data_IF_995296900864
#
_entry.id   IF_995296900864
#
_cell.length_a   1.000
_cell.length_b   1.000
_cell.length_c   1.000
_cell.angle_alpha   90.00
_cell.angle_beta   90.00
_cell.angle_gamma   90.00
#
_symmetry.space_group_name_H-M   'P 1'
#
loop_
_entity.id
_entity.type
_entity.pdbx_description
1 polymer ?
#
# COMPACT_ATOMS: atom_id res chain seq x y z
N UNK A 1 -13.65 -25.82 -8.08
CA UNK A 1 -12.70 -24.70 -8.25
C UNK A 1 -11.77 -24.77 -7.63
N UNK A 2 -11.57 -25.28 -5.98
CA UNK A 2 -10.15 -25.10 -5.51
C UNK A 2 -9.34 -26.29 -6.04
N UNK A 3 -9.67 -27.24 -6.27
CA UNK A 3 -8.44 -28.32 -7.07
C UNK A 3 -7.84 -27.49 -8.65
N UNK A 4 -8.06 -26.36 -9.30
CA UNK A 4 -7.49 -25.98 -10.11
C UNK A 4 -6.67 -24.69 -9.19
N UNK A 5 -6.52 -24.45 -8.24
CA UNK A 5 -5.88 -23.60 -7.48
C UNK A 5 -4.17 -24.12 -6.96
N UNK A 6 -2.72 -23.12 -7.16
CA UNK A 6 -2.04 -23.81 -6.83
C UNK A 6 -2.20 -23.58 -5.10
N UNK A 7 -1.62 -24.30 -4.14
CA UNK A 7 -1.30 -23.98 -2.57
C UNK A 7 -0.05 -23.07 -3.27
N UNK A 8 0.70 -22.25 -1.74
CA UNK A 8 1.52 -21.22 -1.19
C UNK A 8 3.03 -22.85 -1.17
N UNK A 9 2.99 -23.80 -0.73
CA UNK A 9 3.64 -24.70 -0.90
C UNK A 9 3.66 -25.69 -1.78
N UNK A 10 2.90 -25.44 -2.88
CA UNK A 10 3.25 -25.87 -4.53
C UNK A 10 3.80 -24.74 -5.46
N UNK A 11 3.38 -23.31 -5.05
CA UNK A 11 4.40 -22.47 -5.50
C UNK A 11 5.29 -22.12 -5.17
N UNK A 12 6.14 -22.41 -4.28
CA UNK A 12 7.23 -22.49 -3.51
C UNK A 12 8.01 -23.68 -4.47
N UNK A 13 7.64 -24.84 -4.53
CA UNK A 13 8.30 -26.02 -4.55
C UNK A 13 8.46 -26.30 -6.71
N UNK A 14 7.38 -25.09 -7.23
CA UNK A 14 7.68 -25.10 -8.48
C UNK A 14 8.67 -24.30 -8.71
N UNK A 15 8.60 -22.77 -7.58
CA UNK A 15 9.84 -21.49 -7.88
C UNK A 15 11.36 -21.95 -8.19
N UNK A 16 11.08 -23.35 -6.90
CA UNK A 16 12.36 -23.75 -6.93
C UNK A 16 13.16 -24.69 -7.68
N UNK A 17 11.92 -25.39 -8.16
CA UNK A 17 12.45 -26.58 -9.74
C UNK A 17 12.86 -25.66 -10.41
N UNK A 18 12.17 -24.63 -10.81
CA UNK A 18 12.90 -23.71 -11.75
C UNK A 18 13.93 -22.88 -11.78
N UNK A 19 14.28 -22.45 -10.26
CA UNK A 19 15.72 -22.16 -10.15
C UNK A 19 16.49 -23.08 -10.57
N UNK A 20 16.69 -23.91 -9.52
CA UNK A 20 17.42 -25.17 -9.83
C UNK A 20 17.90 -25.09 -11.22
N UNK A 21 16.88 -25.87 -12.10
CA UNK A 21 17.08 -26.01 -13.69
C UNK A 21 17.45 -25.27 -14.51
N UNK A 22 17.87 -23.64 -13.83
CA UNK A 22 18.68 -22.87 -14.70
C UNK A 22 20.16 -22.65 -14.08
N UNK A 23 20.49 -23.69 -13.32
CA UNK A 23 21.81 -24.06 -12.60
C UNK A 23 22.74 -25.09 -13.55
N UNK A 24 22.17 -25.93 -14.43
CA UNK A 24 22.78 -27.09 -14.70
C UNK A 24 21.94 -27.66 -16.36
N UNK A 25 22.77 -27.43 -17.07
CA UNK A 25 22.30 -27.86 -18.31
C UNK A 25 21.91 -28.61 -19.02
N UNK A 26 21.89 -30.11 -18.33
CA UNK A 26 21.16 -31.07 -18.65
C UNK A 26 19.74 -31.35 -18.63
N UNK A 27 18.89 -31.21 -19.43
CA UNK A 27 17.63 -31.41 -19.68
C UNK A 27 16.55 -32.85 -18.98
N UNK A 28 17.29 -33.51 -18.80
CA UNK A 28 16.52 -34.90 -17.82
C UNK A 28 18.03 -34.85 -16.34
N UNK A 29 16.67 -34.60 -15.47
CA UNK A 29 16.65 -35.18 -13.74
C UNK A 29 16.24 -36.08 -13.29
N UNK A 30 17.15 -37.02 -12.63
CA UNK A 30 16.99 -38.09 -11.50
C UNK A 30 15.86 -37.75 -10.46
N UNK A 31 14.67 -37.98 -10.76
CA UNK A 31 13.48 -37.73 -9.58
C UNK A 31 14.38 -37.82 -8.20
N UNK A 32 14.97 -39.09 -7.76
CA UNK A 32 15.63 -39.51 -6.30
C UNK A 32 16.43 -38.34 -6.48
N UNK A 33 17.47 -37.94 -7.50
CA UNK A 33 18.49 -36.84 -6.81
C UNK A 33 17.87 -35.42 -6.42
N UNK A 34 16.61 -35.17 -7.40
CA UNK A 34 16.09 -34.31 -7.09
C UNK A 34 15.18 -34.18 -5.76
N UNK A 35 14.86 -35.63 -5.42
CA UNK A 35 14.12 -35.35 -4.28
C UNK A 35 15.02 -34.95 -2.78
N UNK A 36 16.27 -35.55 -2.89
CA UNK A 36 17.43 -35.52 -1.82
C UNK A 36 17.64 -34.17 -1.80
N UNK A 37 17.75 -33.26 -3.21
CA UNK A 37 18.53 -31.76 -2.98
C UNK A 37 17.54 -30.62 -2.47
N UNK A 38 16.18 -31.62 -2.74
CA UNK A 38 14.80 -30.55 -2.04
C UNK A 38 14.70 -30.25 -0.69
N UNK A 39 14.97 -31.75 -0.10
CA UNK A 39 15.64 -31.84 1.50
C UNK A 39 16.76 -31.71 1.78
N UNK A 40 17.50 -31.19 1.32
CA UNK A 40 18.68 -30.91 1.58
C UNK A 40 18.76 -29.34 2.14
N UNK A 41 17.97 -28.08 0.81
CA UNK A 41 17.34 -26.95 0.49
C UNK A 41 16.66 -26.51 1.88
N UNK A 42 15.61 -26.82 2.01
CA UNK A 42 14.68 -26.59 2.93
C UNK A 42 14.65 -26.96 4.53
N UNK A 43 15.78 -28.19 4.66
CA UNK A 43 15.37 -28.59 6.08
C UNK A 43 14.55 -29.48 6.27
N UNK A 44 14.45 -30.40 7.47
CA UNK A 44 13.84 -31.63 7.55
C UNK A 44 12.51 -31.40 8.10
N UNK A 45 11.12 -30.34 7.41
CA UNK A 45 9.81 -29.84 7.45
C UNK A 45 9.11 -29.24 6.26
N UNK A 46 10.21 -29.12 4.82
CA UNK A 46 9.01 -29.19 3.94
C UNK A 46 8.61 -30.17 3.21
N UNK A 47 7.26 -30.16 3.17
CA UNK A 47 5.95 -31.22 1.93
C UNK A 47 6.70 -31.01 0.72
N UNK A 48 7.03 -32.00 0.23
CA UNK A 48 7.38 -33.19 -1.09
C UNK A 48 6.09 -32.93 -1.84
N UNK A 49 5.81 -31.68 -2.53
CA UNK A 49 4.62 -31.31 -3.40
C UNK A 49 4.37 -32.09 -4.85
N UNK A 50 5.51 -32.86 -5.41
CA UNK A 50 5.83 -33.75 -6.15
C UNK A 50 4.66 -34.45 -6.85
N UNK A 51 4.16 -35.09 -6.13
CA UNK A 51 2.79 -36.21 -6.26
C UNK A 51 1.50 -35.07 -6.54
N UNK A 52 1.33 -34.13 -6.01
CA UNK A 52 0.31 -33.06 -6.08
C UNK A 52 0.00 -32.93 -7.53
N UNK A 53 1.51 -31.88 -8.03
CA UNK A 53 1.79 -31.63 -9.06
C UNK A 53 1.45 -32.69 -10.47
N UNK A 54 2.08 -33.88 -9.61
CA UNK A 54 1.60 -34.39 -10.87
C UNK A 54 0.01 -35.08 -11.47
N UNK A 55 -0.61 -35.08 -9.86
CA UNK A 55 -2.15 -35.58 -10.52
C UNK A 55 -2.76 -34.12 -11.16
N UNK A 56 -2.22 -33.06 -11.07
CA UNK A 56 -2.57 -31.91 -11.67
C UNK A 56 -1.75 -31.74 -13.13
N UNK A 57 -0.95 -32.41 -13.50
CA UNK A 57 -0.24 -32.76 -14.68
C UNK A 57 0.76 -31.63 -15.29
N UNK A 58 0.75 -31.08 -14.25
CA UNK A 58 1.99 -30.18 -14.32
C UNK A 58 3.85 -30.60 -14.49
N UNK A 59 4.04 -31.59 -13.39
CA UNK A 59 4.84 -32.76 -13.54
C UNK A 59 4.30 -34.28 -14.29
N UNK A 60 5.39 -34.31 -15.18
CA UNK A 60 5.01 -35.87 -15.88
C UNK A 60 6.50 -36.32 -15.72
N UNK A 61 6.30 -38.09 -15.30
CA UNK A 61 7.33 -38.98 -15.05
C UNK A 61 7.72 -40.00 -16.92
N UNK A 62 9.33 -39.82 -17.27
CA UNK A 62 9.40 -40.08 -18.18
C UNK A 62 10.53 -41.32 -18.11
N UNK A 63 10.49 -42.32 -18.52
CA UNK A 63 11.74 -42.94 -18.19
C UNK A 63 12.77 -43.04 -19.69
N UNK A 64 14.26 -42.38 -19.54
CA UNK A 64 15.27 -42.47 -20.44
C UNK A 64 16.36 -43.25 -20.56
N UNK A 65 16.66 -44.35 -21.57
CA UNK A 65 17.66 -45.19 -21.50
C UNK A 65 18.96 -43.93 -21.16
N UNK A 66 20.11 -44.31 -20.11
CA UNK A 66 20.92 -43.59 -19.99
C UNK A 66 22.25 -44.58 -20.35
N UNK A 67 23.37 -44.30 -21.12
CA UNK A 67 24.48 -45.32 -21.62
C UNK A 67 25.78 -44.40 -20.74
N UNK A 68 25.96 -45.40 -19.89
CA UNK A 68 26.89 -45.04 -19.19
C UNK A 68 28.02 -45.73 -19.78
N UNK A 69 29.61 -45.68 -20.63
CA UNK A 69 30.96 -45.39 -21.04
C UNK A 69 31.91 -45.91 -19.45
N UNK A 70 31.58 -47.58 -19.19
CA UNK A 70 32.99 -47.44 -18.64
C UNK A 70 34.23 -48.28 -19.47
N UNK A 71 35.66 -47.53 -19.66
CA UNK A 71 36.70 -48.15 -20.13
C UNK A 71 37.65 -49.26 -18.66
N UNK A 72 37.55 -50.33 -18.96
CA UNK A 72 38.40 -51.46 -18.29
C UNK A 72 39.10 -52.28 -19.28
N UNK A 73 40.09 -52.19 -19.04
CA UNK A 73 41.46 -52.98 -19.34
C UNK A 73 41.33 -52.82 -20.79
N UNK A 74 41.22 -51.30 -21.52
CA UNK A 74 41.27 -51.00 -22.67
C UNK A 74 40.00 -51.42 -23.64
N UNK A 75 39.03 -51.79 -23.25
CA UNK A 75 37.76 -51.76 -24.26
C UNK A 75 36.57 -51.57 -23.24
N UNK A 76 36.01 -50.31 -24.04
CA UNK A 76 34.41 -49.52 -23.40
C UNK A 76 33.41 -50.73 -23.61
N UNK A 77 33.09 -50.84 -22.31
CA UNK A 77 31.89 -51.17 -22.13
C UNK A 77 30.87 -50.02 -21.76
N UNK A 78 29.43 -50.32 -22.87
CA UNK A 78 28.47 -49.80 -22.34
C UNK A 78 27.56 -50.35 -21.21
N UNK A 79 27.14 -49.79 -20.37
CA UNK A 79 26.00 -49.99 -19.52
C UNK A 79 24.94 -49.08 -19.73
N UNK A 80 23.85 -49.54 -20.41
CA UNK A 80 22.50 -48.78 -20.24
C UNK A 80 21.63 -49.58 -18.93
N UNK A 81 21.24 -48.63 -18.50
CA UNK A 81 19.86 -48.28 -17.45
C UNK A 81 19.35 -47.31 -17.66
N UNK A 82 18.35 -47.96 -17.23
CA UNK A 82 16.62 -46.87 -17.30
C UNK A 82 17.05 -45.77 -16.20
N UNK A 83 16.63 -44.43 -16.67
CA UNK A 83 16.41 -43.14 -15.63
C UNK A 83 14.82 -42.94 -15.72
N UNK A 84 14.67 -42.60 -14.23
CA UNK A 84 13.66 -42.19 -14.34
C UNK A 84 13.83 -40.43 -14.39
N UNK A 85 12.91 -39.55 -15.08
CA UNK A 85 13.28 -38.20 -15.44
C UNK A 85 11.69 -37.53 -15.47
N UNK A 86 11.62 -36.06 -14.27
CA UNK A 86 10.96 -35.28 -14.49
C UNK A 86 10.78 -34.54 -15.61
N UNK A 87 9.52 -34.29 -16.32
CA UNK A 87 9.09 -33.31 -17.55
C UNK A 87 8.03 -32.78 -16.80
N UNK A 88 8.31 -31.17 -16.99
CA UNK A 88 7.61 -29.99 -16.84
C UNK A 88 6.39 -29.44 -18.04
N UNK A 89 5.21 -29.69 -17.90
CA UNK A 89 4.17 -29.53 -18.94
C UNK A 89 3.97 -27.78 -19.22
N UNK A 90 4.69 -27.13 -19.37
CA UNK A 90 4.76 -25.91 -19.12
C UNK A 90 2.84 -25.45 -19.69
N UNK A 91 2.61 -25.82 -20.85
CA UNK A 91 1.25 -25.00 -20.90
C UNK A 91 0.07 -25.64 -19.79
N UNK A 92 -0.25 -26.82 -19.64
CA UNK A 92 -0.62 -26.93 -18.09
C UNK A 92 -0.24 -25.87 -17.09
N UNK A 93 1.15 -26.06 -16.77
CA UNK A 93 1.38 -25.06 -15.32
C UNK A 93 0.94 -23.15 -15.71
N UNK A 94 1.19 -23.33 -17.06
CA UNK A 94 0.76 -22.06 -17.49
C UNK A 94 -1.23 -21.78 -16.90
N UNK A 95 -1.89 -23.01 -17.12
CA UNK A 95 -3.59 -22.58 -17.00
C UNK A 95 -3.65 -22.37 -15.57
N UNK A 96 -2.27 -23.49 -14.67
CA UNK A 96 -3.04 -23.59 -12.52
C UNK A 96 -2.58 -22.15 -12.44
N UNK A 97 -1.62 -21.20 -12.99
CA UNK A 97 -0.92 -20.72 -12.64
C UNK A 97 -1.33 -19.28 -12.49
N UNK A 98 -2.15 -19.17 -13.91
CA UNK A 98 -3.32 -17.83 -14.53
C UNK A 98 -4.38 -17.96 -13.75
N UNK A 99 -4.76 -19.38 -13.29
CA UNK A 99 -6.05 -19.60 -12.32
C UNK A 99 -5.85 -19.29 -11.33
N UNK A 100 -4.91 -19.86 -10.78
CA UNK A 100 -4.45 -19.12 -8.87
C UNK A 100 -4.11 -17.73 -9.04
N UNK A 101 -3.71 -16.82 -9.82
CA UNK A 101 -3.39 -15.58 -9.97
C UNK A 101 -4.63 -14.51 -9.95
N UNK A 102 -6.06 -15.41 -11.20
CA UNK A 102 -7.03 -14.50 -10.79
C UNK A 102 -7.50 -14.44 -10.02
N UNK A 103 -7.76 -16.10 -9.02
CA UNK A 103 -8.56 -16.67 -7.86
C UNK A 103 -7.69 -15.61 -6.59
N UNK A 104 -6.37 -15.47 -6.73
CA UNK A 104 -6.03 -14.34 -5.68
C UNK A 104 -6.78 -12.78 -5.38
N UNK A 105 -6.78 -12.67 -6.85
CA UNK A 105 -7.15 -11.19 -7.19
C UNK A 105 -8.13 -11.40 -6.87
N UNK A 106 -9.55 -12.21 -6.53
CA UNK A 106 -10.85 -11.75 -6.54
C UNK A 106 -11.90 -12.34 -7.25
N UNK A 107 -11.33 -12.83 -8.57
CA UNK A 107 -12.14 -12.72 -9.82
C UNK A 107 -12.47 -14.26 -9.50
N UNK A 108 -13.10 -14.56 -10.67
CA UNK A 108 -13.64 -16.11 -10.66
C UNK A 108 -12.58 -16.32 -12.57
N UNK A 109 -12.06 -17.15 -12.13
CA UNK A 109 -10.99 -18.32 -12.94
C UNK A 109 -11.58 -18.45 -14.45
N UNK A 110 -13.23 -18.39 -14.17
CA UNK A 110 -13.99 -19.26 -15.14
C UNK A 110 -13.93 -18.25 -16.19
N UNK A 111 -13.26 -16.79 -16.45
CA UNK A 111 -13.51 -15.85 -17.05
C UNK A 111 -12.33 -16.07 -18.13
N UNK A 112 -11.67 -16.66 -18.22
CA UNK A 112 -10.03 -16.73 -18.84
C UNK A 112 -10.73 -17.90 -19.80
N UNK A 113 -10.44 -17.61 -20.92
CA UNK A 113 -10.70 -18.95 -22.16
C UNK A 113 -9.17 -19.24 -22.37
N UNK A 114 -8.83 -20.13 -22.08
CA UNK A 114 -7.76 -20.84 -21.84
C UNK A 114 -7.25 -21.67 -23.45
N UNK A 115 -8.40 -21.96 -24.28
CA UNK A 115 -8.10 -22.06 -25.58
C UNK A 115 -7.43 -21.05 -26.36
N UNK A 116 -6.85 -19.99 -25.84
CA UNK A 116 -6.67 -19.27 -26.81
C UNK A 116 -5.13 -19.01 -26.24
N UNK A 117 -4.67 -19.99 -25.93
CA UNK A 117 -3.27 -19.90 -25.50
C UNK A 117 -2.14 -20.22 -26.92
N UNK A 118 -1.45 -19.57 -27.29
CA UNK A 118 -0.73 -19.22 -28.61
C UNK A 118 0.70 -19.77 -28.07
N UNK A 119 1.28 -20.75 -28.66
CA UNK A 119 2.48 -21.18 -28.57
C UNK A 119 3.45 -20.11 -30.06
N UNK A 120 4.44 -19.31 -29.54
CA UNK A 120 5.40 -18.75 -30.23
C UNK A 120 6.49 -19.01 -30.23
N UNK A 121 7.61 -18.58 -30.82
CA UNK A 121 9.02 -18.96 -30.66
C UNK A 121 9.33 -18.79 -29.39
N UNK A 122 9.33 -17.67 -28.52
CA UNK A 122 10.24 -17.45 -27.60
C UNK A 122 9.20 -17.93 -26.38
N UNK A 123 8.42 -19.00 -26.25
CA UNK A 123 7.45 -19.31 -24.95
C UNK A 123 5.36 -19.40 -25.57
N UNK A 124 4.89 -18.64 -24.69
CA UNK A 124 3.50 -18.52 -24.79
C UNK A 124 2.79 -17.62 -24.51
N UNK A 125 1.46 -16.87 -25.48
CA UNK A 125 1.08 -16.54 -25.06
C UNK A 125 -0.63 -16.37 -24.75
N UNK A 126 -1.07 -15.62 -24.00
CA UNK A 126 -2.79 -15.71 -23.67
C UNK A 126 -3.51 -14.30 -24.12
N UNK A 127 -4.38 -14.49 -24.80
CA UNK A 127 -5.09 -13.13 -24.36
C UNK A 127 -5.36 -13.16 -23.11
N UNK A 128 -6.32 -11.82 -22.87
CA UNK A 128 -7.19 -11.85 -21.18
C UNK A 128 -7.77 -10.88 -21.53
N UNK A 129 -8.99 -10.63 -21.74
CA UNK A 129 -10.30 -9.33 -21.68
C UNK A 129 -10.10 -8.72 -20.16
N UNK A 130 -10.28 -7.65 -20.35
CA UNK A 130 -10.36 -6.83 -19.01
C UNK A 130 -10.82 -5.64 -19.71
N UNK A 131 -12.42 -5.57 -19.09
CA UNK A 131 -13.51 -4.42 -19.29
C UNK A 131 -13.66 -4.95 -20.90
N UNK A 132 -13.13 -3.38 -21.65
CA UNK A 132 -13.31 -3.63 -23.15
C UNK A 132 -12.04 -3.85 -23.34
N UNK A 133 -11.14 -3.60 -22.91
CA UNK A 133 -9.71 -3.97 -23.30
C UNK A 133 -9.38 -5.50 -23.47
N UNK A 134 -8.47 -5.75 -24.63
CA UNK A 134 -7.77 -7.03 -24.57
C UNK A 134 -6.37 -6.66 -24.71
N UNK A 135 -5.74 -7.50 -23.31
CA UNK A 135 -4.02 -7.43 -22.55
C UNK A 135 -3.62 -8.80 -23.16
N UNK A 136 -2.82 -8.85 -24.06
CA UNK A 136 -1.69 -10.13 -24.33
C UNK A 136 -0.80 -10.66 -23.13
N UNK A 137 -0.84 -11.35 -22.32
CA UNK A 137 0.51 -11.62 -21.51
C UNK A 137 1.43 -12.64 -22.26
N UNK A 138 2.53 -12.34 -22.31
CA UNK A 138 3.76 -13.29 -22.99
C UNK A 138 4.03 -14.13 -21.28
N UNK A 139 4.29 -15.36 -21.78
CA UNK A 139 5.27 -16.14 -20.98
C UNK A 139 6.50 -16.73 -22.03
N UNK A 140 7.40 -16.23 -21.75
CA UNK A 140 8.64 -16.42 -22.19
C UNK A 140 9.18 -17.49 -21.69
N UNK A 141 9.57 -18.94 -22.42
CA UNK A 141 9.89 -20.37 -21.80
C UNK A 141 10.79 -20.29 -22.51
N UNK A 142 12.41 -20.56 -22.10
CA UNK A 142 13.27 -20.91 -22.71
C UNK A 142 13.54 -22.47 -23.64
N UNK A 143 12.28 -22.58 -24.19
CA UNK A 143 12.24 -23.91 -24.87
C UNK A 143 12.43 -24.13 -26.04
N UNK A 144 13.82 -23.35 -26.82
CA UNK A 144 13.99 -23.00 -28.17
C UNK A 144 15.86 -23.30 -27.94
N UNK A 145 16.09 -24.72 -28.69
CA UNK A 145 17.53 -24.65 -28.73
C UNK A 145 18.02 -23.74 -30.41
N UNK A 146 18.62 -22.71 -29.78
CA UNK A 146 18.89 -21.94 -30.91
C UNK A 146 18.92 -20.67 -30.91
N UNK A 147 20.37 -19.78 -30.77
CA UNK A 147 20.26 -18.58 -31.31
C UNK A 147 19.75 -17.26 -30.37
N UNK A 148 20.81 -16.44 -29.98
CA UNK A 148 20.99 -15.15 -29.37
C UNK A 148 20.40 -15.14 -28.23
N UNK A 149 19.90 -15.77 -27.57
CA UNK A 149 19.83 -15.52 -25.98
C UNK A 149 20.70 -16.31 -24.86
N UNK A 150 21.76 -16.85 -25.17
CA UNK A 150 23.02 -18.10 -24.82
C UNK A 150 23.48 -17.05 -23.58
N UNK A 151 23.15 -15.46 -22.91
CA UNK A 151 23.58 -15.14 -21.78
C UNK A 151 22.60 -14.70 -20.91
N UNK A 152 21.42 -15.09 -20.87
CA UNK A 152 20.47 -15.02 -19.68
C UNK A 152 19.89 -16.64 -19.27
N UNK A 153 20.32 -16.87 -18.00
CA UNK A 153 20.03 -17.86 -17.53
C UNK A 153 18.52 -18.83 -17.67
N UNK A 154 18.53 -19.97 -18.05
CA UNK A 154 17.77 -20.57 -18.76
C UNK A 154 16.17 -20.67 -17.22
N UNK A 155 15.09 -19.41 -17.45
CA UNK A 155 14.33 -19.37 -16.46
C UNK A 155 12.70 -19.43 -17.54
N UNK A 156 11.94 -19.32 -16.96
CA UNK A 156 10.31 -18.79 -17.41
C UNK A 156 10.44 -17.84 -17.10
N UNK A 157 10.09 -17.08 -18.10
CA UNK A 157 9.94 -15.58 -17.48
C UNK A 157 8.68 -14.75 -17.59
N UNK A 158 7.72 -14.12 -17.28
CA UNK A 158 6.50 -13.33 -17.58
C UNK A 158 7.00 -11.82 -17.89
N UNK A 159 6.00 -12.16 -19.02
CA UNK A 159 5.98 -10.27 -19.06
C UNK A 159 4.66 -9.95 -19.79
N UNK A 160 4.16 -9.06 -18.55
CA UNK A 160 3.02 -9.01 -19.33
C UNK A 160 3.37 -7.16 -20.12
N UNK A 161 2.67 -7.43 -21.48
CA UNK A 161 2.99 -6.65 -22.60
C UNK A 161 1.63 -6.50 -22.82
N UNK A 162 0.92 -5.02 -22.33
CA UNK A 162 -0.41 -4.60 -22.55
C UNK A 162 -0.05 -3.57 -23.84
N UNK A 163 -0.81 -3.67 -24.81
CA UNK A 163 -0.93 -2.30 -25.45
C UNK A 163 -1.67 -0.83 -24.96
N UNK A 164 -1.59 -0.84 -23.65
CA UNK A 164 -1.37 0.32 -22.68
C UNK A 164 -0.21 0.91 -22.65
N UNK A 165 -0.45 2.45 -22.43
CA UNK A 165 0.94 3.39 -22.34
C UNK A 165 0.98 2.93 -20.10
N UNK A 166 1.77 2.20 -20.09
CA UNK A 166 2.30 1.92 -18.63
C UNK A 166 3.83 1.98 -19.55
N UNK A 167 4.09 2.98 -18.66
CA UNK A 167 6.05 2.93 -18.63
C UNK A 167 6.79 1.75 -18.90
N UNK A 168 7.12 2.07 -19.69
CA UNK A 168 8.83 0.45 -19.96
C UNK A 168 7.71 -0.70 -19.36
N UNK A 169 7.85 -1.19 -19.52
CA UNK A 169 7.36 -3.08 -18.80
C UNK A 169 9.05 -3.92 -18.72
N UNK A 170 9.57 -3.64 -17.20
CA UNK A 170 10.54 -4.67 -16.93
C UNK A 170 10.11 -5.99 -17.06
N UNK A 171 10.96 -6.70 -17.78
CA UNK A 171 10.68 -8.21 -17.14
C UNK A 171 10.65 -8.95 -16.10
N UNK A 172 10.20 -9.89 -15.62
CA UNK A 172 9.91 -10.21 -14.16
C UNK A 172 10.64 -11.61 -14.68
N UNK A 173 11.69 -11.89 -13.78
CA UNK A 173 12.00 -13.16 -13.73
C UNK A 173 11.56 -14.13 -12.70
N UNK A 174 11.35 -15.06 -13.09
CA UNK A 174 10.10 -16.06 -12.91
C UNK A 174 10.82 -16.70 -11.08
N UNK A 175 12.44 -16.33 -10.19
CA UNK A 175 12.96 -16.40 -9.52
C UNK A 175 11.76 -15.96 -7.98
N UNK A 176 11.37 -14.54 -8.12
CA UNK A 176 10.93 -13.89 -7.55
C UNK A 176 9.46 -14.19 -7.54
N UNK A 177 8.93 -14.34 -6.12
CA UNK A 177 7.36 -14.87 -6.04
C UNK A 177 6.80 -13.47 -6.30
N UNK A 178 5.81 -14.02 -8.16
CA UNK A 178 5.40 -12.65 -8.74
C UNK A 178 4.39 -12.09 -7.96
N UNK A 179 3.48 -12.45 -7.01
CA UNK A 179 2.68 -11.92 -6.32
C UNK A 179 3.40 -10.42 -5.11
N UNK A 180 5.32 -10.70 -5.13
CA UNK A 180 5.83 -9.85 -3.96
C UNK A 180 6.60 -8.64 -5.11
N UNK A 181 6.63 -8.85 -6.49
CA UNK A 181 7.05 -7.81 -7.91
C UNK A 181 6.23 -7.00 -7.45
N UNK A 182 7.09 -5.67 -7.63
CA UNK A 182 5.83 -4.92 -7.81
C UNK A 182 5.17 -4.42 -8.85
N UNK A 183 6.46 -4.81 -10.07
CA UNK A 183 5.50 -4.62 -11.25
C UNK A 183 4.01 -5.65 -11.73
N UNK A 184 4.08 -6.54 -11.37
CA UNK A 184 2.60 -7.69 -11.04
C UNK A 184 1.91 -7.14 -10.18
N UNK A 185 2.73 -6.93 -8.81
CA UNK A 185 1.29 -6.31 -7.96
C UNK A 185 0.37 -5.19 -8.60
N UNK A 186 1.68 -3.81 -9.26
CA UNK A 186 0.72 -2.88 -9.83
C UNK A 186 -0.32 -3.76 -11.10
N UNK A 187 0.14 -4.74 -12.11
CA UNK A 187 -0.69 -5.33 -12.83
C UNK A 187 -2.05 -5.96 -12.33
N UNK A 188 -2.02 -6.49 -11.04
CA UNK A 188 -2.71 -6.85 -10.54
C UNK A 188 -3.94 -6.26 -9.54
N UNK A 189 -3.64 -4.99 -9.71
CA UNK A 189 -4.42 -3.82 -8.56
C UNK A 189 -4.92 -3.14 -9.88
N UNK A 190 -4.18 -2.68 -11.02
CA UNK A 190 -4.70 -2.43 -11.98
C UNK A 190 -6.37 -3.30 -12.92
N UNK A 191 -5.58 -4.61 -12.53
CA UNK A 191 -6.22 -5.75 -13.24
C UNK A 191 -8.00 -5.48 -12.75
N UNK A 192 -7.78 -5.50 -11.23
CA UNK A 192 -8.68 -5.53 -10.29
C UNK A 192 -9.24 -4.19 -10.13
N UNK A 193 -9.14 -3.16 -10.41
CA UNK A 193 -9.62 -1.44 -10.93
C UNK A 193 -10.22 -1.51 -11.72
N UNK A 194 -9.69 -2.58 -12.99
CA UNK A 194 -10.80 -2.34 -14.70
C UNK A 194 -11.90 -3.23 -14.95
N UNK A 195 -11.79 -4.18 -13.76
CA UNK A 195 -12.90 -5.41 -13.76
C UNK A 195 -14.15 -4.70 -12.94
N UNK A 196 -14.04 -3.83 -11.77
CA UNK A 196 -14.66 -3.23 -11.28
C UNK A 196 -15.40 -2.39 -12.34
N UNK A 197 -16.80 -2.43 -12.27
CA UNK A 197 -18.12 -2.00 -12.88
C UNK A 197 -18.05 -1.09 -13.09
N UNK A 198 -18.16 -0.36 -14.03
CA UNK A 198 -18.29 1.65 -14.09
C UNK A 198 -19.01 2.01 -12.89
N UNK A 199 -20.27 1.34 -12.48
CA UNK A 199 -20.84 1.68 -11.21
C UNK A 199 -19.87 1.98 -9.77
N UNK A 200 -19.39 0.60 -9.57
CA UNK A 200 -18.29 0.95 -8.80
C UNK A 200 -16.69 1.46 -8.94
N UNK A 201 -16.72 2.22 -9.32
CA UNK A 201 -15.91 3.14 -9.95
C UNK A 201 -16.53 5.02 -9.25
N UNK A 202 -17.72 4.50 -9.26
CA UNK A 202 -18.36 5.57 -8.37
C UNK A 202 -17.93 5.95 -7.11
N UNK A 203 -17.18 7.15 -7.19
CA UNK A 203 -16.89 7.12 -5.47
C UNK A 203 -16.29 8.62 -4.98
N UNK A 204 -16.41 9.22 -4.08
CA UNK A 204 -15.55 10.39 -3.73
C UNK A 204 -14.57 10.06 -2.95
N UNK A 205 -13.37 10.62 -2.55
CA UNK A 205 -12.30 10.44 -2.12
C UNK A 205 -11.54 12.05 -1.39
N UNK A 206 -10.56 11.39 -0.66
CA UNK A 206 -9.72 12.48 0.20
C UNK A 206 -8.15 11.32 0.11
N UNK A 207 -7.66 12.11 -0.65
CA UNK A 207 -6.49 12.08 -0.44
C UNK A 207 -5.77 12.05 1.51
N UNK A 208 -5.16 11.13 1.74
CA UNK A 208 -4.15 11.21 2.82
C UNK A 208 -2.99 12.12 2.62
N UNK A 209 -2.80 13.21 2.95
CA UNK A 209 -1.29 13.42 3.09
C UNK A 209 -0.23 12.68 2.77
N UNK A 210 0.78 12.49 2.47
CA UNK A 210 2.07 11.56 2.39
C UNK A 210 3.22 11.93 3.44
N UNK A 211 3.64 13.05 3.98
CA UNK A 211 3.91 13.36 5.10
C UNK A 211 3.34 13.33 5.83
N UNK A 212 2.57 13.43 6.61
CA UNK A 212 1.76 12.59 7.99
C UNK A 212 2.57 11.57 8.78
N UNK A 213 2.81 11.30 9.50
CA UNK A 213 2.67 10.38 10.68
C UNK A 213 1.68 9.68 10.66
N UNK A 214 1.69 8.19 10.91
CA UNK A 214 0.61 7.46 11.37
C UNK A 214 -0.28 7.50 12.27
N UNK A 215 0.29 8.31 13.51
CA UNK A 215 -1.26 8.54 14.42
C UNK A 215 -1.21 10.12 13.77
N UNK A 216 -1.24 10.79 13.39
CA UNK A 216 -1.66 12.15 12.48
C UNK A 216 -2.48 11.39 11.24
N UNK A 217 -2.17 10.02 10.65
CA UNK A 217 -3.25 9.80 9.76
C UNK A 217 -4.82 9.28 10.44
N UNK A 218 -4.14 8.62 11.34
CA UNK A 218 -5.24 8.02 12.03
C UNK A 218 -6.35 9.52 12.61
N UNK A 219 -6.07 10.58 13.28
CA UNK A 219 -6.22 11.53 13.74
C UNK A 219 -7.18 12.48 12.49
N UNK A 220 -6.75 11.94 10.94
CA UNK A 220 -7.34 12.38 10.24
C UNK A 220 -8.84 11.81 9.93
N UNK A 221 -8.41 10.55 10.02
CA UNK A 221 -9.04 9.42 9.83
C UNK A 221 -10.75 9.33 10.50
N UNK A 222 -10.29 10.12 12.41
CA UNK A 222 -11.42 10.43 12.69
C UNK A 222 -11.96 11.69 12.99
N UNK A 223 -11.36 12.64 12.29
CA UNK A 223 -11.93 13.93 12.07
C UNK A 223 -12.88 13.39 10.68
N UNK A 224 -12.46 12.21 9.70
CA UNK A 224 -13.73 12.02 8.59
C UNK A 224 -14.71 11.00 9.34
N UNK A 225 -15.07 10.80 10.24
CA UNK A 225 -15.35 10.01 11.27
C UNK A 225 -16.60 11.27 11.80
N UNK A 226 -16.34 12.43 12.61
CA UNK A 226 -16.67 13.45 13.29
C UNK A 226 -17.50 14.21 11.87
N UNK A 227 -16.69 14.53 10.73
CA UNK A 227 -17.53 15.21 9.69
C UNK A 227 -18.82 14.54 9.03
N UNK A 228 -18.83 12.97 8.68
CA UNK A 228 -19.89 12.22 8.40
C UNK A 228 -21.36 12.23 9.53
N UNK A 229 -20.75 12.38 10.98
CA UNK A 229 -21.46 12.67 12.24
C UNK A 229 -22.65 13.82 11.81
N UNK A 230 -21.36 14.84 11.81
CA UNK A 230 -21.69 16.36 11.40
C UNK A 230 -23.30 16.18 10.03
N UNK A 231 -22.67 15.48 9.12
CA UNK A 231 -23.54 15.61 7.88
C UNK A 231 -24.67 14.24 8.74
N UNK A 232 -25.26 14.17 9.51
CA UNK A 232 -26.14 13.29 10.18
C UNK A 232 -25.79 11.96 9.58
N UNK A 233 -24.70 11.06 9.17
CA UNK A 233 -24.65 9.90 9.22
C UNK A 233 -24.41 9.06 10.69
N UNK A 234 -24.39 8.04 10.81
CA UNK A 234 -24.69 7.35 11.84
C UNK A 234 -23.59 6.00 11.47
N UNK A 235 -22.30 5.94 12.31
CA UNK A 235 -21.23 4.89 12.46
C UNK A 235 -22.20 3.38 12.44
N UNK A 236 -22.10 2.08 11.56
CA UNK A 236 -22.99 1.18 11.86
C UNK A 236 -21.90 -0.19 11.42
N UNK A 237 -20.77 0.15 11.70
CA UNK A 237 -19.48 -1.04 11.40
C UNK A 237 -20.17 -2.44 12.41
N UNK A 238 -20.86 -2.87 11.79
CA UNK A 238 -21.33 -4.45 11.82
C UNK A 238 -21.42 -4.98 10.04
N UNK A 239 -21.02 -6.74 10.00
CA UNK A 239 -20.92 -7.27 9.08
C UNK A 239 -22.50 -7.09 8.07
N UNK A 240 -23.20 -7.31 9.24
CA UNK A 240 -24.74 -7.29 8.89
C UNK A 240 -25.08 -6.18 7.70
N UNK A 241 -24.76 -4.87 8.36
CA UNK A 241 -24.69 -3.85 7.66
C UNK A 241 -23.67 -3.46 6.48
N UNK A 242 -22.95 -4.36 6.13
CA UNK A 242 -22.42 -4.62 4.49
C UNK A 242 -22.40 -5.17 3.50
N UNK A 243 -23.37 -6.45 3.99
CA UNK A 243 -24.69 -6.99 2.93
C UNK A 243 -25.88 -6.59 2.41
N UNK A 244 -26.39 -7.08 1.92
CA UNK A 244 -26.05 -7.27 0.29
C UNK A 244 -24.41 -6.64 -0.23
N UNK A 245 -24.72 -5.54 -0.39
CA UNK A 245 -23.76 -4.59 -1.20
C UNK A 245 -22.45 -5.13 -0.99
N UNK A 246 -21.76 -5.42 -0.05
CA UNK A 246 -20.53 -6.02 -0.19
C UNK A 246 -19.98 -6.98 -1.28
N UNK A 247 -21.38 -7.62 -1.19
CA UNK A 247 -21.15 -9.31 -2.01
C UNK A 247 -21.54 -8.89 -3.66
N UNK A 248 -23.01 -7.83 -3.73
CA UNK A 248 -23.27 -7.44 -5.20
C UNK A 248 -22.02 -6.23 -5.46
N UNK A 249 -21.54 -5.85 -5.14
CA UNK A 249 -20.40 -4.78 -5.38
C UNK A 249 -19.44 -5.66 -5.53
N UNK A 250 -19.12 -6.83 -4.98
CA UNK A 250 -17.27 -7.16 -4.98
C UNK A 250 -16.41 -6.21 -3.99
N UNK A 251 -17.15 -5.88 -2.89
CA UNK A 251 -16.41 -5.33 -2.12
C UNK A 251 -15.89 -6.04 -1.21
N UNK A 252 -14.79 -6.71 -1.00
CA UNK A 252 -14.47 -7.31 -0.10
C UNK A 252 -14.54 -6.83 1.66
N UNK A 253 -15.42 -7.17 2.70
CA UNK A 253 -15.91 -6.68 4.03
C UNK A 253 -14.31 -6.46 4.42
N UNK A 254 -13.22 -7.06 4.51
CA UNK A 254 -11.83 -7.08 5.24
C UNK A 254 -11.30 -5.30 4.44
N UNK A 255 -11.84 -4.70 3.50
CA UNK A 255 -11.46 -3.56 3.43
C UNK A 255 -12.22 -2.24 3.48
N UNK A 256 -13.82 -2.72 4.29
CA UNK A 256 -14.30 -1.40 4.72
C UNK A 256 -14.06 -1.61 5.88
N UNK A 257 -13.71 -0.08 6.08
CA UNK A 257 -12.63 0.51 7.52
C UNK A 257 -14.29 0.98 7.90
N UNK A 258 -14.97 1.24 7.67
CA UNK A 258 -16.22 2.11 8.40
C UNK A 258 -17.26 2.16 7.22
N UNK A 259 -18.66 1.74 7.90
CA UNK A 259 -19.72 2.03 7.88
C UNK A 259 -21.19 3.20 7.77
N UNK A 260 -21.65 3.87 7.01
CA UNK A 260 -21.98 4.83 7.77
C UNK A 260 -24.15 4.59 7.29
N UNK A 261 -24.33 5.09 8.31
CA UNK A 261 -25.99 5.11 7.69
C UNK A 261 -26.90 6.04 7.84
N UNK A 262 -27.56 6.54 6.97
CA UNK A 262 -27.97 7.78 7.27
C UNK A 262 -29.93 7.31 7.01
N UNK A 263 -31.09 7.82 7.70
CA UNK A 263 -32.32 7.84 7.27
C UNK A 263 -32.63 9.24 6.73
N UNK A 264 -33.58 9.52 5.65
CA UNK A 264 -33.99 10.54 5.06
C UNK A 264 -35.37 10.19 4.48
N UNK A 265 -36.58 10.42 5.46
CA UNK A 265 -37.76 9.99 5.46
C UNK A 265 -37.70 8.30 5.21
N UNK A 266 -38.22 8.05 3.79
CA UNK A 266 -38.51 6.63 3.33
C UNK A 266 -36.57 6.32 3.36
N UNK A 267 -35.92 6.83 2.78
CA UNK A 267 -34.69 6.96 1.60
C UNK A 267 -33.28 6.26 2.72
N UNK A 268 -33.25 4.89 2.92
CA UNK A 268 -31.65 4.72 3.36
C UNK A 268 -30.10 4.78 2.53
N UNK A 269 -29.43 6.11 2.82
CA UNK A 269 -28.29 5.83 2.35
C UNK A 269 -27.10 5.53 3.52
N UNK A 270 -26.40 5.17 2.57
CA UNK A 270 -25.64 4.20 3.07
C UNK A 270 -23.81 4.66 2.74
N UNK A 271 -23.22 4.80 2.94
CA UNK A 271 -21.56 4.65 3.05
C UNK A 271 -20.60 4.25 3.59
N UNK A 272 -20.14 3.07 2.74
CA UNK A 272 -18.65 2.67 2.75
C UNK A 272 -17.20 3.20 2.57
N UNK A 273 -16.52 3.22 3.81
CA UNK A 273 -15.47 3.95 4.34
C UNK A 273 -14.33 3.15 3.80
N UNK A 274 -13.78 2.84 2.75
CA UNK A 274 -12.73 2.57 2.30
C UNK A 274 -10.86 2.90 2.12
N UNK A 275 -10.11 2.41 2.38
CA UNK A 275 -8.64 2.74 2.59
C UNK A 275 -7.99 2.29 1.68
N UNK A 276 -7.07 2.97 0.43
CA UNK A 276 -6.58 2.58 -0.36
C UNK A 276 -5.47 3.31 -0.19
N UNK A 277 -4.00 2.64 0.49
CA UNK A 277 -3.01 3.07 0.39
C UNK A 277 -2.90 4.70 1.67
N UNK A 278 -2.73 5.94 0.35
CA UNK A 278 -3.01 7.21 0.67
C UNK A 278 -4.15 8.24 0.08
N UNK A 279 -5.44 6.76 0.19
CA UNK A 279 -6.53 8.08 -0.13
C UNK A 279 -7.64 7.11 0.78
N UNK A 280 -8.75 7.95 1.30
CA UNK A 280 -10.00 7.46 1.66
C UNK A 280 -10.57 7.47 0.77
N UNK A 281 -11.55 6.57 0.37
CA UNK A 281 -12.84 6.62 -0.66
C UNK A 281 -14.07 6.26 0.20
N UNK A 282 -15.24 6.89 -0.79
CA UNK A 282 -16.18 6.88 0.17
C UNK A 282 -17.08 6.37 -1.00
N UNK A 283 -17.85 5.18 -0.94
CA UNK A 283 -18.75 4.27 -1.85
C UNK A 283 -20.37 4.79 -1.00
N UNK A 284 -21.03 5.13 -2.18
CA UNK A 284 -22.53 5.77 -1.67
C UNK A 284 -23.49 4.72 -2.11
N UNK A 285 -24.09 4.46 -1.19
CA UNK A 285 -25.57 3.43 -1.96
C UNK A 285 -26.83 4.26 -1.58
N UNK A 286 -27.74 4.22 -2.55
CA UNK A 286 -28.90 4.67 -1.95
C UNK A 286 -30.20 3.61 -2.34
N UNK A 287 -30.60 3.28 -1.45
CA UNK A 287 -31.93 2.08 -1.34
C UNK A 287 -30.97 0.80 -1.53
N UNK A 288 -30.13 0.53 -1.34
CA UNK A 288 -28.99 -0.41 -1.71
C UNK A 288 -28.44 -0.37 -3.19
N UNK A 289 -28.49 0.51 -3.78
CA UNK A 289 -27.99 1.24 -4.94
C UNK A 289 -26.95 1.37 -4.98
N UNK A 290 -25.59 0.91 -5.61
CA UNK A 290 -24.66 2.06 -5.77
C UNK A 290 -24.24 3.37 -6.75
N UNK A 291 -24.08 4.58 -5.69
CA UNK A 291 -24.55 5.80 -6.30
C UNK A 291 -23.75 7.00 -6.13
N UNK A 292 -23.89 7.71 -7.48
CA UNK A 292 -22.69 9.29 -6.93
C UNK A 292 -23.85 9.36 -6.23
N UNK A 293 -22.97 10.09 -5.26
CA UNK A 293 -24.46 11.31 -4.25
C UNK A 293 -23.13 12.70 -4.49
N UNK A 294 -23.95 13.50 -5.29
CA UNK A 294 -23.26 15.00 -5.78
C UNK A 294 -23.09 15.94 -4.45
N UNK A 295 -23.97 15.77 -3.67
CA UNK A 295 -24.12 16.28 -2.31
C UNK A 295 -23.01 16.10 -1.03
N UNK A 296 -22.93 14.35 -1.34
CA UNK A 296 -21.78 13.79 -0.24
C UNK A 296 -20.24 14.69 -1.07
N UNK A 297 -20.29 14.22 -2.42
CA UNK A 297 -18.80 15.15 -3.13
C UNK A 297 -17.99 16.17 -3.17
N UNK A 298 -19.50 16.85 -3.01
CA UNK A 298 -18.78 18.19 -2.79
C UNK A 298 -18.89 18.60 -0.96
N UNK A 299 -19.38 17.78 -0.09
CA UNK A 299 -19.17 17.65 1.33
C UNK A 299 -17.87 17.47 1.42
N UNK A 300 -17.09 16.32 0.72
CA UNK A 300 -16.03 15.29 0.89
C UNK A 300 -14.61 16.83 0.11
N UNK A 301 -15.45 17.43 -0.74
CA UNK A 301 -14.43 18.02 -1.32
C UNK A 301 -14.04 19.37 -0.04
N UNK A 302 -15.32 19.64 0.51
CA UNK A 302 -15.19 20.56 1.49
C UNK A 302 -13.86 19.94 2.67
N UNK A 303 -14.50 18.84 3.09
CA UNK A 303 -13.61 18.20 4.02
C UNK A 303 -12.10 18.22 3.67
N UNK A 304 -12.01 18.15 2.43
CA UNK A 304 -10.58 17.83 1.58
C UNK A 304 -9.59 19.15 1.78
N UNK A 305 -10.60 20.54 1.27
CA UNK A 305 -10.58 21.42 1.94
C UNK A 305 -9.64 21.87 3.19
N UNK A 306 -10.51 21.44 4.11
CA UNK A 306 -10.64 21.64 5.93
C UNK A 306 -9.01 20.99 6.37
N UNK A 307 -9.20 19.89 5.88
CA UNK A 307 -7.57 18.85 5.76
C UNK A 307 -6.53 19.66 5.68
N UNK A 308 -6.68 20.02 4.24
CA UNK A 308 -5.07 20.46 3.78
C UNK A 308 -5.07 21.76 4.42
N UNK A 309 -5.62 22.52 5.04
CA UNK A 309 -5.62 23.93 5.73
C UNK A 309 -5.00 23.44 6.74
N UNK A 310 -5.57 22.21 7.49
CA UNK A 310 -5.05 22.26 9.22
C UNK A 310 -3.33 21.28 8.80
N UNK A 311 -3.56 20.65 7.69
CA UNK A 311 -1.70 19.98 7.47
C UNK A 311 -0.74 21.18 7.42
N UNK A 312 -1.77 21.98 6.47
CA UNK A 312 -0.53 23.30 6.38
C UNK A 312 -0.44 24.15 7.74
N UNK A 313 -1.28 24.44 8.52
CA UNK A 313 -1.20 24.74 10.04
C UNK A 313 -0.49 23.99 10.90
N UNK A 314 -0.39 22.73 10.82
CA UNK A 314 0.38 21.60 11.54
C UNK A 314 2.00 21.39 11.15
N UNK A 315 1.93 21.64 9.76
CA UNK A 315 3.46 22.17 8.83
C UNK A 315 4.29 23.12 9.73
N UNK A 316 3.72 24.03 9.76
CA UNK A 316 3.72 25.76 10.11
C UNK A 316 4.22 25.07 11.82
N UNK A 317 3.39 24.92 12.79
CA UNK A 317 3.37 24.89 13.96
C UNK A 317 5.02 23.84 14.32
N UNK A 318 4.79 22.32 13.34
CA UNK A 318 6.03 21.43 13.83
C UNK A 318 7.65 22.36 13.05
N UNK A 319 7.31 23.44 12.40
CA UNK A 319 8.60 23.81 11.74
C UNK A 319 8.87 24.76 12.58
N UNK A 320 8.30 25.51 13.33
CA UNK A 320 8.41 26.63 14.50
C UNK A 320 8.63 25.59 15.69
N UNK A 321 8.65 24.00 15.94
CA UNK A 321 8.52 23.88 17.47
C UNK A 321 10.02 22.98 16.40
N UNK A 322 10.75 22.79 15.69
CA UNK A 322 11.86 21.91 15.17
C UNK A 322 12.63 23.08 15.40
N UNK A 323 12.53 24.55 15.23
CA UNK A 323 13.34 25.88 15.78
C UNK A 323 13.34 26.26 17.43
N UNK A 324 12.57 25.73 17.89
CA UNK A 324 12.27 25.70 19.17
C UNK A 324 13.36 25.43 20.06
N UNK A 325 14.10 26.26 20.87
CA UNK A 325 15.32 26.42 22.24
C UNK A 325 14.52 25.40 23.27
N UNK A 326 13.07 24.70 23.08
CA UNK A 326 12.58 24.12 24.32
C UNK A 326 13.28 23.36 24.70
N UNK A 327 13.83 22.13 23.85
CA UNK A 327 15.21 21.06 24.22
C UNK A 327 15.96 21.24 24.63
N UNK A 328 16.74 22.66 24.75
CA UNK A 328 17.31 23.35 25.56
C UNK A 328 16.46 23.81 26.85
N UNK A 329 15.66 23.56 27.15
CA UNK A 329 14.55 24.51 28.34
C UNK A 329 15.44 24.49 29.60
N UNK A 330 16.61 23.55 29.62
CA UNK A 330 17.65 23.22 30.90
C UNK A 330 18.35 24.39 30.80
N UNK A 331 18.76 24.61 30.10
CA UNK A 331 19.37 25.93 29.56
C UNK A 331 18.67 27.29 29.75
N UNK A 332 17.26 27.49 29.14
CA UNK A 332 17.01 28.30 29.01
C UNK A 332 16.14 29.20 30.52
N UNK A 333 15.92 28.08 30.96
CA UNK A 333 15.07 28.06 32.77
C UNK A 333 15.96 29.27 33.31
N UNK A 334 17.36 29.11 33.46
CA UNK A 334 18.53 29.64 34.40
C UNK A 334 18.50 31.32 33.47
N UNK A 335 18.94 31.41 32.45
CA UNK A 335 18.85 32.68 31.53
C UNK A 335 17.60 33.52 31.89
N UNK A 336 16.25 32.53 31.65
CA UNK A 336 14.91 33.57 32.40
C UNK A 336 14.68 33.90 33.66
N UNK A 337 15.60 33.33 34.62
CA UNK A 337 15.47 33.67 35.60
C UNK A 337 16.53 34.55 36.53
N UNK A 338 17.86 34.50 35.80
CA UNK A 338 18.98 35.69 36.07
C UNK A 338 18.53 37.01 35.26
N UNK A 339 17.56 37.23 34.45
CA UNK A 339 16.97 37.99 33.85
C UNK A 339 15.68 38.36 34.68
N UNK A 340 15.06 38.06 34.91
CA UNK A 340 13.61 38.27 36.12
C UNK A 340 14.46 38.75 37.05
N UNK A 341 15.56 38.04 37.93
CA UNK A 341 16.34 38.96 39.08
C UNK A 341 16.94 39.74 38.77
N UNK A 342 17.64 40.60 38.04
CA UNK A 342 18.14 41.15 37.43
C UNK A 342 17.41 42.41 37.19
N UNK A 343 16.24 42.25 36.59
CA UNK A 343 14.88 42.96 36.51
C UNK A 343 14.33 43.71 37.45
N UNK A 344 14.49 42.73 38.08
CA UNK A 344 13.52 43.31 40.02
C UNK A 344 14.49 44.18 40.36
N UNK A 345 15.40 43.63 40.65
CA UNK A 345 16.62 44.39 41.41
C UNK A 345 16.74 45.86 41.00
N UNK A 346 16.41 45.92 39.56
CA UNK A 346 17.09 47.66 38.70
C UNK A 346 15.34 48.13 39.37
N UNK A 347 14.13 48.06 39.59
CA UNK A 347 13.33 48.10 39.84
C UNK A 347 13.27 48.69 41.71
N UNK A 348 13.55 47.56 42.09
CA UNK A 348 13.82 48.02 43.62
C UNK A 348 14.55 48.96 44.05
N UNK A 349 15.70 48.70 42.97
CA UNK A 349 16.61 50.13 43.22
C UNK A 349 16.32 51.54 42.82
N UNK A 350 15.44 51.57 41.70
CA UNK A 350 14.16 52.52 41.25
C UNK A 350 13.25 52.90 42.04
N UNK A 351 12.87 52.05 42.92
CA UNK A 351 11.68 52.60 43.83
C UNK A 351 12.72 52.81 45.91
N UNK A 352 13.68 52.23 45.53
CA UNK A 352 14.62 52.42 47.20
C UNK A 352 14.61 54.57 46.74
N UNK A 353 15.04 55.14 46.17
CA UNK A 353 15.32 56.83 46.16
C UNK A 353 16.48 56.68 47.20
N UNK A 354 17.07 55.77 46.72
CA UNK A 354 18.66 55.36 47.79
C UNK A 354 19.72 56.54 47.47
N UNK A 355 20.48 56.98 48.41
CA UNK A 355 21.12 57.70 48.64
C UNK A 355 22.98 57.62 47.74
N UNK A 356 22.52 56.95 46.72
CA UNK A 356 23.89 56.48 46.12
C UNK A 356 23.80 58.09 45.25
N UNK A 357 25.13 58.75 45.30
CA UNK A 357 25.76 60.01 44.64
C UNK A 357 25.48 60.37 43.18
N UNK A 358 25.27 59.67 42.61
CA UNK A 358 24.71 59.55 41.02
C UNK A 358 23.84 59.15 40.59
N UNK A 359 22.62 59.33 41.31
CA UNK A 359 20.65 58.67 40.63
C UNK A 359 20.13 58.98 39.58
N UNK A 360 21.06 60.93 39.68
CA UNK A 360 20.10 61.10 38.08
C UNK A 360 20.22 60.77 37.01
N UNK A 361 21.77 60.48 36.94
CA UNK A 361 22.26 60.02 35.52
C UNK A 361 22.31 58.66 35.42
N UNK A 362 22.14 57.65 36.55
CA UNK A 362 21.90 56.39 36.00
C UNK A 362 20.57 56.01 36.14
N UNK A 363 19.74 56.38 36.16
CA UNK A 363 18.22 56.76 35.65
C UNK A 363 17.24 55.88 34.63
N UNK A 364 18.31 56.39 33.72
CA UNK A 364 18.03 56.65 32.34
C UNK A 364 18.38 55.03 31.91
N UNK A 365 19.80 54.91 32.48
CA UNK A 365 20.41 53.40 32.00
C UNK A 365 19.83 52.61 32.92
N UNK A 366 19.22 52.21 34.54
CA UNK A 366 18.30 51.39 34.81
C UNK A 366 17.19 51.01 34.23
N UNK A 367 16.33 52.50 33.77
CA UNK A 367 15.00 51.96 32.51
C UNK A 367 15.49 51.16 31.20
N UNK A 368 15.90 51.51 31.08
CA UNK A 368 16.60 50.68 29.57
C UNK A 368 17.28 49.30 30.00
N UNK A 369 18.37 49.25 31.16
CA UNK A 369 18.14 47.73 31.93
C UNK A 369 17.12 46.68 31.69
N UNK A 370 15.83 47.62 32.30
CA UNK A 370 15.25 46.99 32.84
C UNK A 370 14.04 46.91 31.25
N UNK A 371 14.12 46.95 30.33
CA UNK A 371 13.30 47.04 29.27
C UNK A 371 13.88 46.41 28.45
N UNK A 372 15.24 45.74 28.32
CA UNK A 372 16.02 44.89 27.70
C UNK A 372 15.82 43.58 28.19
N UNK A 373 16.13 43.69 29.97
CA UNK A 373 15.80 42.15 30.48
C UNK A 373 13.77 41.57 30.20
N UNK A 374 12.98 42.81 30.53
CA UNK A 374 11.87 42.78 29.64
C UNK A 374 11.61 41.88 28.26
N UNK A 375 12.43 42.86 27.51
CA UNK A 375 12.36 42.21 25.74
C UNK A 375 13.08 40.32 25.81
N UNK A 376 13.98 40.67 26.36
CA UNK A 376 14.67 39.55 26.32
C UNK A 376 14.07 37.97 26.84
N UNK A 377 13.02 38.49 27.94
CA UNK A 377 12.13 37.48 28.67
C UNK A 377 11.01 37.48 27.80
N UNK A 378 10.54 38.23 27.22
CA UNK A 378 9.35 38.23 26.24
C UNK A 378 9.86 37.62 24.64
N UNK A 379 11.00 37.85 24.46
CA UNK A 379 11.52 37.13 23.27
C UNK A 379 11.93 35.31 23.55
N UNK A 380 12.36 35.27 24.31
CA UNK A 380 12.87 33.86 24.93
C UNK A 380 11.15 33.13 25.02
N UNK A 381 10.11 33.74 25.53
CA UNK A 381 8.97 32.92 25.84
C UNK A 381 8.31 33.21 24.30
N UNK A 382 8.34 33.48 23.42
CA UNK A 382 8.15 33.93 22.14
C UNK A 382 8.70 32.61 21.49
N UNK A 383 9.76 32.70 21.42
CA UNK A 383 10.61 31.45 20.78
C UNK A 383 10.46 30.52 21.15
N UNK A 384 10.64 30.07 22.47
CA UNK A 384 10.49 28.92 22.84
C UNK A 384 9.27 28.26 23.32
N UNK A 385 8.38 29.08 24.33
CA UNK A 385 7.26 28.18 24.70
C UNK A 385 6.05 28.23 23.93
N UNK A 386 6.03 29.65 22.77
CA UNK A 386 4.83 29.61 22.43
C UNK A 386 4.38 28.68 21.10
N UNK A 387 5.15 28.41 20.31
CA UNK A 387 5.41 26.62 19.67
C UNK A 387 4.85 25.66 19.87
N UNK A 388 5.24 25.85 21.48
CA UNK A 388 4.68 24.37 22.23
C UNK A 388 3.52 24.42 22.45
N UNK A 389 3.31 25.39 23.09
CA UNK A 389 1.61 25.83 23.28
C UNK A 389 0.66 25.63 22.30
N UNK A 390 1.27 25.88 21.13
CA UNK A 390 0.56 26.19 19.90
C UNK A 390 0.45 24.89 19.39
N UNK A 391 1.32 23.59 19.55
CA UNK A 391 1.13 22.37 19.53
C UNK A 391 0.22 21.78 20.43
N UNK A 392 0.52 21.52 21.77
CA UNK A 392 -0.71 21.56 22.53
C UNK A 392 -2.38 21.94 22.58
N UNK A 393 -2.32 23.40 22.13
CA UNK A 393 -3.43 23.57 21.69
C UNK A 393 -4.23 23.43 20.33
N UNK A 394 -3.35 22.99 19.10
CA UNK A 394 -3.66 22.48 18.14
C UNK A 394 -4.77 20.94 18.29
N UNK A 395 -5.68 21.26 17.09
CA UNK A 395 -6.68 20.08 17.43
C UNK A 395 -7.42 20.13 15.75
N UNK A 396 -7.12 18.84 15.15
CA UNK A 396 -7.63 18.33 13.97
C UNK A 396 -9.19 19.27 13.28
N UNK A 397 -9.92 18.82 14.18
CA UNK A 397 -11.23 18.57 14.86
C UNK A 397 -12.08 20.18 15.64
N UNK A 398 -11.08 20.86 15.61
CA UNK A 398 -11.98 22.45 16.51
C UNK A 398 -12.15 22.85 15.33
N UNK A 399 -13.54 23.51 15.26
CA UNK A 399 -14.05 24.39 14.30
C UNK A 399 -15.00 23.38 13.46
N UNK A 400 -14.74 22.11 13.36
CA UNK A 400 -15.18 21.46 12.02
C UNK A 400 -16.39 21.31 11.98
N UNK A 401 -17.46 21.13 13.36
CA UNK A 401 -18.49 21.08 13.39
C UNK A 401 -19.85 22.38 12.68
N UNK A 402 -19.24 23.47 12.99
CA UNK A 402 -19.14 25.08 12.53
C UNK A 402 -19.19 25.01 11.04
N UNK A 403 -18.22 24.50 10.22
CA UNK A 403 -17.53 24.49 8.87
C UNK A 403 -18.47 23.52 8.17
N UNK A 404 -18.72 22.52 8.97
CA UNK A 404 -19.83 21.38 8.21
C UNK A 404 -20.96 21.78 8.23
N UNK A 405 -21.50 22.81 9.54
CA UNK A 405 -22.96 23.23 9.16
C UNK A 405 -23.41 24.15 8.43
N UNK A 406 -22.32 25.22 7.73
CA UNK A 406 -21.96 26.43 6.97
C UNK A 406 -22.00 25.99 5.65
N UNK A 407 -21.15 24.92 5.09
CA UNK A 407 -21.60 23.89 4.12
C UNK A 407 -23.20 23.55 3.85
N UNK A 408 -23.55 22.90 4.71
CA UNK A 408 -24.66 22.75 4.76
C UNK A 408 -25.72 23.54 4.16
N UNK A 409 -25.43 24.63 4.91
CA UNK A 409 -26.71 25.93 4.97
C UNK A 409 -26.22 26.30 3.23
N UNK A 410 -25.31 26.80 2.94
CA UNK A 410 -24.50 27.16 1.52
C UNK A 410 -25.00 26.48 0.46
N UNK A 411 -25.28 24.97 0.53
CA UNK A 411 -25.73 24.57 -0.33
C UNK A 411 -27.83 24.36 -0.46
N UNK A 412 -28.45 24.64 0.70
CA UNK A 412 -29.55 24.54 1.17
C UNK A 412 -30.41 26.11 0.38
N UNK A 413 -29.31 27.12 0.15
CA UNK A 413 -29.63 28.28 -0.53
C UNK A 413 -29.70 28.22 -1.99
N UNK A 414 -28.43 27.16 -2.75
CA UNK A 414 -28.53 27.65 -4.14
C UNK A 414 -29.71 27.15 -5.10
N UNK A 415 -30.65 27.55 -5.79
CA UNK A 415 -31.53 27.44 -6.69
C UNK A 415 -31.25 26.34 -7.41
N UNK A 416 -32.15 25.10 -7.29
CA UNK A 416 -32.35 23.73 -7.78
C UNK A 416 -31.97 24.49 -9.40
N UNK A 417 -31.04 24.42 -10.01
CA UNK A 417 -31.48 24.40 -11.64
C UNK A 417 -31.85 23.32 -11.92
#
# INVERSE_FOLDING_TARGET
MMDQILSEVEVQFLDNLLSDVSKLPRSFRNLNDFRREWRNLQGDGSEDCSEELRIKGILDNTWVDVYDVHEDNGLENILQSKLEVCTFNIEVFLKYWVTTLIYKSGKNANEIDFTQISRGINGFSLPISIGTDRVKVFFITNDISGGELENKSDGAYVSFIGDLSLPNETYIDWYDPIYHDQSATRFFVWLKEQSKPSMSKMYSFVNLPTDLESAQKEDVLKLINSYLSYLSYNRRNSPENFQPESNEYFFPESTIRDCFVKHEGSTKRKIFVVINENRVEFHTFIDGIKSYDENLSLNIENLQIWIDKKTAENRRILLKKGLSLIDELIKIVPILIVALASAVSSVKILATNSEFLNFKESKFWLIGHISVSIIAVVFLIVIGIVPHLKMWIFSWERGLEKYAKKTLRTQGTAPQR
#
